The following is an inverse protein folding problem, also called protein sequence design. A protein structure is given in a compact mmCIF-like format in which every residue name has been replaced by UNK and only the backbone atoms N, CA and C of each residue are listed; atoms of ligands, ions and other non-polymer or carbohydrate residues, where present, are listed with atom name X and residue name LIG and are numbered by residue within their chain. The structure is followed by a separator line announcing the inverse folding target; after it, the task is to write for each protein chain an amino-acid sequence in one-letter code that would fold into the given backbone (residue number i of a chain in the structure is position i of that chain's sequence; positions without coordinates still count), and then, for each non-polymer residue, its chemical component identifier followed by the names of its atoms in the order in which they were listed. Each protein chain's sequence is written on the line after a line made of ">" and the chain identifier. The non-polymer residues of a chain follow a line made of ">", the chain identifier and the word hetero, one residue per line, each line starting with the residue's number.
data_IF_427677439233
#
_entry.id   IF_427677439233
#
_cell.length_a   1.000
_cell.length_b   1.000
_cell.length_c   1.000
_cell.angle_alpha   90.00
_cell.angle_beta   90.00
_cell.angle_gamma   90.00
#
_symmetry.space_group_name_H-M   'P 1'
#
loop_
_entity.id
_entity.type
_entity.pdbx_description
1 polymer ?
#
# COMPACT_ATOMS: atom_id res chain seq x y z
N UNK A 1 40.28 71.02 19.42
CA UNK A 1 40.11 69.64 20.30
C UNK A 1 38.96 69.72 21.32
N UNK A 2 37.82 68.80 21.12
CA UNK A 2 36.86 68.72 22.75
C UNK A 2 37.72 68.62 24.03
N UNK A 3 37.96 69.41 24.72
CA UNK A 3 38.40 69.25 26.01
C UNK A 3 38.09 68.29 27.06
N UNK A 4 37.28 67.17 26.49
CA UNK A 4 36.52 66.32 26.81
C UNK A 4 36.61 64.78 26.22
N UNK A 5 37.04 63.54 26.52
CA UNK A 5 36.50 62.36 25.89
C UNK A 5 35.01 62.04 25.83
N UNK A 6 34.55 61.61 24.75
CA UNK A 6 33.73 61.27 24.18
C UNK A 6 32.76 60.52 25.11
N UNK A 7 32.91 59.87 25.76
CA UNK A 7 32.44 58.45 25.98
C UNK A 7 32.30 58.72 27.46
N UNK A 8 33.31 59.23 28.14
CA UNK A 8 33.27 59.63 30.35
C UNK A 8 33.23 61.09 30.15
N UNK A 9 33.82 61.99 29.38
CA UNK A 9 33.70 63.09 29.52
C UNK A 9 35.19 63.43 30.30
N UNK A 10 35.85 62.89 30.27
CA UNK A 10 37.39 62.95 31.03
C UNK A 10 37.99 63.82 30.46
N UNK A 11 38.82 64.98 31.16
CA UNK A 11 38.96 66.19 30.73
C UNK A 11 40.69 65.78 29.63
N UNK A 12 40.89 66.37 29.10
CA UNK A 12 41.99 66.21 28.33
C UNK A 12 43.01 67.37 28.49
N UNK A 13 44.16 66.99 29.28
CA UNK A 13 45.09 68.31 29.85
C UNK A 13 46.10 68.25 28.34
N UNK A 14 46.12 69.71 28.30
CA UNK A 14 47.02 70.03 26.97
C UNK A 14 48.79 70.20 27.94
N UNK A 15 49.71 70.27 27.08
CA UNK A 15 50.89 70.55 28.24
C UNK A 15 51.60 71.50 28.68
N UNK A 16 50.80 72.44 28.40
CA UNK A 16 50.36 73.68 29.49
C UNK A 16 49.51 74.05 30.34
N UNK A 17 48.65 72.93 30.05
CA UNK A 17 47.52 72.87 31.82
C UNK A 17 48.03 72.18 32.88
N UNK A 18 47.80 73.46 33.79
CA UNK A 18 48.34 73.24 34.95
C UNK A 18 47.25 71.79 35.85
N UNK A 19 47.80 70.79 36.65
CA UNK A 19 46.61 69.96 37.09
C UNK A 19 46.05 70.09 38.01
N UNK A 20 44.77 70.40 38.00
CA UNK A 20 43.63 70.42 39.15
C UNK A 20 44.21 69.05 39.99
N UNK A 21 44.18 68.43 41.08
CA UNK A 21 44.87 67.16 41.78
C UNK A 21 43.19 66.68 41.96
N UNK A 22 42.45 67.72 42.40
CA UNK A 22 41.06 67.40 42.74
C UNK A 22 40.02 67.29 41.87
N UNK A 23 40.27 67.82 40.68
CA UNK A 23 39.92 67.52 39.29
C UNK A 23 40.14 66.35 38.62
N UNK A 24 41.38 66.26 38.94
CA UNK A 24 41.95 64.80 38.31
C UNK A 24 40.96 63.47 39.38
N UNK A 25 41.37 63.49 40.11
CA UNK A 25 40.60 62.63 41.17
C UNK A 25 38.96 62.37 41.06
N UNK A 26 38.31 63.19 40.40
CA UNK A 26 37.17 63.02 40.45
C UNK A 26 37.01 62.75 39.01
N UNK A 27 37.97 62.98 37.79
CA UNK A 27 37.83 61.78 36.66
C UNK A 27 38.42 60.40 36.40
N UNK A 28 39.23 60.42 37.57
CA UNK A 28 39.03 58.84 38.22
C UNK A 28 38.57 58.18 38.86
N UNK A 29 37.29 58.79 39.26
CA UNK A 29 35.90 58.06 39.82
C UNK A 29 35.16 57.90 38.39
N UNK A 30 35.52 59.03 37.50
CA UNK A 30 34.12 58.47 36.20
C UNK A 30 34.94 57.00 35.63
N UNK A 31 36.22 57.33 35.27
CA UNK A 31 37.18 56.03 34.81
C UNK A 31 36.57 55.01 35.27
N UNK A 32 36.82 54.70 36.69
CA UNK A 32 36.46 53.69 37.44
C UNK A 32 34.84 53.16 37.25
N UNK A 33 33.99 53.99 37.94
CA UNK A 33 32.35 53.60 37.54
C UNK A 33 32.79 52.88 35.98
N UNK A 34 33.26 53.65 34.91
CA UNK A 34 33.34 53.79 33.39
C UNK A 34 33.17 51.76 33.16
N UNK A 35 34.77 51.39 34.07
CA UNK A 35 35.17 50.40 33.48
C UNK A 35 34.53 49.19 34.50
N UNK A 36 33.72 49.59 35.26
CA UNK A 36 33.51 48.44 36.38
C UNK A 36 32.15 47.65 35.76
N UNK A 37 32.66 46.47 34.87
CA UNK A 37 31.51 45.28 34.75
C UNK A 37 31.45 44.66 36.03
N UNK A 38 30.83 45.13 37.20
CA UNK A 38 30.51 43.85 38.11
C UNK A 38 30.02 42.94 38.01
N UNK A 39 29.96 41.70 38.12
CA UNK A 39 29.41 40.52 38.36
C UNK A 39 28.98 40.17 39.43
N UNK A 40 27.70 40.68 39.69
CA UNK A 40 27.39 40.21 41.06
C UNK A 40 26.41 39.07 41.08
N UNK A 41 26.31 38.72 42.44
CA UNK A 41 24.86 37.47 42.76
C UNK A 41 24.24 38.33 43.20
N UNK A 42 22.83 38.51 43.09
CA UNK A 42 21.70 39.17 43.29
C UNK A 42 21.29 38.22 44.50
N UNK A 43 20.79 38.96 45.59
CA UNK A 43 19.61 38.32 46.80
C UNK A 43 18.61 38.52 46.60
N UNK A 44 17.94 37.61 46.20
CA UNK A 44 16.01 37.95 45.58
C UNK A 44 15.16 37.39 46.01
N UNK A 45 14.71 38.33 47.23
CA UNK A 45 12.95 38.39 47.65
C UNK A 45 11.98 37.93 46.69
N UNK A 46 11.88 36.98 45.83
CA UNK A 46 10.81 36.86 44.74
C UNK A 46 11.13 37.31 43.49
N UNK A 47 10.73 38.85 43.47
CA UNK A 47 10.66 39.62 42.40
C UNK A 47 12.04 40.76 42.01
N UNK A 48 12.02 41.23 43.67
CA UNK A 48 13.31 42.18 44.04
C UNK A 48 14.40 41.39 44.01
N UNK A 49 15.34 41.87 43.25
CA UNK A 49 16.82 41.57 42.63
C UNK A 49 17.63 42.75 43.52
N UNK A 50 18.36 42.77 44.77
CA UNK A 50 19.26 43.43 45.11
C UNK A 50 20.86 43.18 44.20
N UNK A 51 21.56 43.84 43.80
CA UNK A 51 22.74 44.41 42.31
C UNK A 51 23.56 45.43 43.71
N UNK A 52 24.64 44.03 44.26
CA UNK A 52 25.88 45.20 44.45
C UNK A 52 26.29 46.20 43.33
N UNK A 53 25.73 47.76 43.63
CA UNK A 53 26.31 48.38 42.38
C UNK A 53 27.40 49.50 43.47
N UNK A 54 28.32 49.11 44.27
CA UNK A 54 29.07 49.81 44.79
C UNK A 54 28.71 51.17 45.56
N UNK A 55 29.32 51.99 45.39
CA UNK A 55 29.35 53.44 45.79
C UNK A 55 28.57 54.31 45.14
N UNK A 56 27.75 53.67 43.91
CA UNK A 56 27.05 54.15 42.76
C UNK A 56 26.11 54.69 42.81
N UNK A 57 25.67 55.79 42.67
CA UNK A 57 24.83 56.95 42.94
C UNK A 57 24.52 57.02 40.88
N UNK A 58 23.31 56.02 40.89
CA UNK A 58 22.65 56.54 39.22
C UNK A 58 21.96 57.73 39.03
N UNK A 59 22.09 58.40 38.64
CA UNK A 59 21.68 60.04 38.34
C UNK A 59 21.25 59.78 36.50
N UNK A 60 20.66 60.69 36.05
CA UNK A 60 20.43 60.80 34.29
C UNK A 60 21.91 61.15 33.56
N UNK A 61 22.64 61.09 34.16
CA UNK A 61 24.14 61.22 33.64
C UNK A 61 24.85 59.66 33.24
N UNK A 62 24.45 58.94 34.07
CA UNK A 62 24.33 57.16 34.24
C UNK A 62 23.94 56.65 33.00
N UNK A 63 23.10 57.58 32.23
CA UNK A 63 21.86 56.27 31.01
C UNK A 63 22.98 55.54 29.93
N UNK A 64 22.55 54.69 30.11
CA UNK A 64 23.63 53.65 28.88
C UNK A 64 24.95 52.72 29.94
N UNK A 65 24.61 52.92 31.49
CA UNK A 65 25.54 51.78 32.30
C UNK A 65 24.93 50.93 32.61
N UNK A 66 26.06 49.69 32.14
CA UNK A 66 25.28 48.71 32.07
C UNK A 66 25.74 47.64 33.07
N UNK A 67 25.16 46.73 33.78
CA UNK A 67 25.58 45.50 35.16
C UNK A 67 25.28 44.68 34.61
N UNK A 68 26.17 43.17 35.17
CA UNK A 68 26.34 41.81 34.75
C UNK A 68 25.84 41.43 35.96
N UNK A 69 24.82 40.43 36.05
CA UNK A 69 23.90 40.09 37.47
C UNK A 69 23.78 38.24 37.15
N UNK A 70 24.25 37.33 38.10
CA UNK A 70 23.25 36.51 38.31
C UNK A 70 21.99 35.89 38.98
N UNK A 71 20.41 36.29 38.53
CA UNK A 71 19.64 35.82 39.48
C UNK A 71 19.65 34.75 39.99
N UNK A 72 19.74 34.46 41.37
CA UNK A 72 19.73 33.63 42.62
C UNK A 72 18.30 32.65 42.81
N UNK A 73 17.20 33.59 42.10
CA UNK A 73 15.88 32.59 42.53
C UNK A 73 15.34 32.83 41.42
N UNK A 74 14.15 31.97 41.05
CA UNK A 74 13.32 32.35 40.17
C UNK A 74 12.38 33.78 40.49
N UNK A 75 11.96 34.26 39.26
CA UNK A 75 11.03 35.59 39.55
C UNK A 75 9.66 35.17 38.40
N UNK A 76 8.38 35.10 38.78
CA UNK A 76 7.29 34.69 39.14
C UNK A 76 6.18 36.51 38.68
N UNK A 77 6.74 37.51 38.70
CA UNK A 77 5.91 38.49 38.54
C UNK A 77 6.92 39.37 38.07
N UNK A 78 6.61 41.27 38.19
CA UNK A 78 7.42 41.93 37.51
C UNK A 78 8.60 42.53 38.43
N UNK A 79 10.05 42.04 37.89
CA UNK A 79 10.77 42.41 38.04
C UNK A 79 11.63 44.39 39.01
N UNK A 80 12.05 44.06 40.21
CA UNK A 80 12.56 45.37 40.59
C UNK A 80 14.27 45.04 40.79
N UNK A 81 14.77 45.67 40.18
CA UNK A 81 16.61 46.06 40.84
C UNK A 81 16.81 46.83 41.66
N UNK A 82 17.33 46.88 42.89
CA UNK A 82 17.74 47.39 44.07
C UNK A 82 16.25 48.19 44.22
N UNK A 83 15.16 47.72 44.57
CA UNK A 83 13.78 47.85 45.08
C UNK A 83 13.44 49.34 44.75
N UNK A 84 13.85 50.29 44.02
CA UNK A 84 13.53 51.66 43.10
C UNK A 84 14.17 51.54 41.66
N UNK A 85 14.05 50.47 41.37
CA UNK A 85 14.14 50.53 39.54
C UNK A 85 13.95 49.26 38.62
N UNK A 86 12.67 49.43 38.06
CA UNK A 86 11.88 48.60 37.52
C UNK A 86 12.70 48.24 36.24
N UNK A 87 12.46 46.83 36.03
CA UNK A 87 13.18 46.00 34.88
C UNK A 87 12.41 45.77 33.88
N UNK A 88 13.05 46.40 32.78
CA UNK A 88 11.80 46.37 31.48
C UNK A 88 11.88 45.74 30.37
N UNK A 89 11.66 45.77 29.44
CA UNK A 89 12.07 44.60 27.95
C UNK A 89 12.25 46.11 27.11
N UNK A 90 13.16 46.38 26.16
CA UNK A 90 12.89 47.16 25.10
C UNK A 90 11.58 48.08 24.58
N UNK A 91 10.64 46.34 24.41
CA UNK A 91 9.05 47.44 24.17
C UNK A 91 8.39 48.08 25.60
N UNK A 92 8.92 48.44 26.62
CA UNK A 92 8.46 48.66 27.73
C UNK A 92 7.62 47.95 28.55
N UNK A 93 7.42 46.57 28.38
CA UNK A 93 6.53 45.90 29.05
C UNK A 93 7.29 44.96 30.46
N UNK A 94 7.20 44.65 31.30
CA UNK A 94 7.92 44.28 32.12
C UNK A 94 8.55 43.19 32.47
N UNK A 95 9.55 42.81 32.91
CA UNK A 95 10.13 41.55 32.88
C UNK A 95 9.78 40.61 33.97
N UNK A 96 9.09 39.34 33.56
CA UNK A 96 8.46 38.67 34.58
C UNK A 96 8.95 37.49 35.40
N UNK A 97 10.26 36.35 34.57
CA UNK A 97 10.30 35.05 34.47
C UNK A 97 12.17 35.52 34.72
N UNK A 98 12.53 36.15 35.21
CA UNK A 98 14.56 35.68 35.54
C UNK A 98 14.17 34.55 36.13
N UNK A 99 15.49 33.62 35.75
CA UNK A 99 15.73 31.91 35.60
C UNK A 99 17.15 31.91 37.24
N UNK A 100 16.92 31.24 37.96
CA UNK A 100 18.00 30.78 39.07
C UNK A 100 19.23 30.67 38.44
N UNK A 101 20.14 31.11 38.76
CA UNK A 101 21.54 30.83 38.11
C UNK A 101 21.92 30.84 36.84
N UNK A 102 21.38 32.11 36.16
CA UNK A 102 21.18 32.35 34.30
C UNK A 102 21.55 33.92 34.75
N UNK A 103 22.73 34.45 33.60
CA UNK A 103 23.38 35.46 33.52
C UNK A 103 22.27 36.62 32.67
N UNK A 104 22.69 37.76 33.15
CA UNK A 104 21.76 38.97 33.11
C UNK A 104 22.34 39.94 32.48
N UNK A 105 22.44 40.76 31.53
CA UNK A 105 22.88 41.82 31.13
C UNK A 105 21.86 43.36 31.34
N UNK A 106 21.86 44.19 32.16
CA UNK A 106 20.85 45.01 32.33
C UNK A 106 21.21 46.95 32.11
N UNK A 107 20.66 47.67 31.37
CA UNK A 107 21.50 48.80 31.13
C UNK A 107 20.72 49.97 31.96
N UNK A 108 21.23 50.74 32.30
CA UNK A 108 20.05 51.96 32.99
C UNK A 108 19.39 52.90 31.96
N UNK A 109 18.51 53.37 32.12
CA UNK A 109 17.98 54.18 31.23
C UNK A 109 17.93 55.73 31.41
N UNK A 110 18.83 56.37 32.80
CA UNK A 110 18.89 57.48 32.94
C UNK A 110 17.76 57.86 34.06
N UNK A 111 16.64 56.95 34.21
CA UNK A 111 15.53 57.44 34.80
C UNK A 111 15.17 56.57 36.10
N UNK A 112 14.23 55.57 35.70
CA UNK A 112 13.66 54.89 36.93
C UNK A 112 13.55 53.58 36.53
N UNK A 113 14.25 53.27 35.65
CA UNK A 113 14.24 51.35 34.66
C UNK A 113 15.50 51.18 34.58
N UNK A 114 15.43 49.94 34.44
CA UNK A 114 16.70 49.05 33.61
C UNK A 114 16.19 48.33 32.74
N UNK A 115 16.82 48.72 30.84
CA UNK A 115 16.42 47.49 30.16
C UNK A 115 16.95 46.08 30.34
N UNK A 116 16.49 45.18 29.88
CA UNK A 116 17.17 43.87 29.94
C UNK A 116 18.19 44.03 28.85
N UNK A 117 19.13 43.70 28.26
CA UNK A 117 19.90 43.78 27.18
C UNK A 117 20.62 42.55 26.74
N UNK A 118 20.51 41.55 27.60
CA UNK A 118 20.55 40.30 27.51
C UNK A 118 19.95 39.82 28.69
N UNK A 119 19.82 38.12 27.70
CA UNK A 119 19.02 37.23 29.08
C UNK A 119 17.54 37.45 28.39
N UNK A 120 16.64 36.55 28.17
CA UNK A 120 15.15 36.31 27.89
C UNK A 120 14.16 36.11 29.59
N UNK A 121 13.43 36.77 28.99
CA UNK A 121 12.34 36.63 30.37
C UNK A 121 11.00 36.40 30.25
N UNK A 122 11.40 35.32 28.74
CA UNK A 122 10.32 34.54 28.00
C UNK A 122 10.61 32.52 28.78
N UNK A 123 9.73 32.37 29.07
CA UNK A 123 9.11 31.00 29.79
C UNK A 123 9.35 30.31 28.78
N UNK A 124 9.50 30.73 27.52
CA UNK A 124 9.91 29.86 25.72
C UNK A 124 11.60 30.10 25.76
N UNK A 125 12.36 31.09 26.33
CA UNK A 125 13.09 31.34 25.83
C UNK A 125 14.31 30.24 25.48
N UNK A 126 14.51 29.94 24.12
CA UNK A 126 15.42 29.16 23.63
C UNK A 126 17.15 29.96 23.87
N UNK A 127 17.16 30.28 24.84
CA UNK A 127 19.12 30.62 25.04
C UNK A 127 19.88 29.82 24.13
N UNK A 128 19.68 30.48 23.28
CA UNK A 128 20.76 29.43 22.39
C UNK A 128 22.24 29.00 22.93
N UNK A 129 22.43 27.95 23.83
CA UNK A 129 23.59 27.83 24.66
C UNK A 129 24.54 27.84 23.83
N UNK A 130 25.78 27.55 23.90
CA UNK A 130 26.59 27.62 23.72
C UNK A 130 27.24 26.59 22.37
N UNK A 131 25.77 25.71 22.03
CA UNK A 131 26.09 24.87 20.79
C UNK A 131 25.29 25.17 19.44
N UNK A 132 24.58 25.97 19.24
CA UNK A 132 24.57 26.88 18.13
C UNK A 132 23.16 25.84 17.67
N UNK A 133 22.89 24.71 18.17
CA UNK A 133 22.01 23.52 17.07
C UNK A 133 20.86 24.38 16.62
N UNK A 134 20.34 25.44 17.13
CA UNK A 134 18.61 26.44 16.49
C UNK A 134 19.19 27.67 15.31
N UNK A 135 20.58 27.42 15.46
CA UNK A 135 21.05 28.67 14.50
C UNK A 135 21.51 28.45 13.16
N UNK A 136 20.98 28.65 11.91
CA UNK A 136 21.62 28.49 10.55
C UNK A 136 23.16 28.74 10.42
N UNK A 137 24.02 27.78 10.38
CA UNK A 137 25.26 28.32 9.61
C UNK A 137 25.08 29.25 8.56
N UNK A 138 26.21 29.90 8.21
CA UNK A 138 26.74 30.57 8.96
C UNK A 138 26.89 31.83 9.70
N UNK A 139 25.28 31.73 10.68
CA UNK A 139 24.94 32.87 11.02
C UNK A 139 25.79 33.08 12.31
N UNK A 140 25.65 34.10 13.36
CA UNK A 140 26.30 33.96 14.33
C UNK A 140 25.97 34.66 15.22
N UNK A 141 25.75 34.45 16.25
CA UNK A 141 24.89 34.65 17.59
C UNK A 141 25.47 34.87 19.06
N UNK A 142 25.14 35.63 20.14
CA UNK A 142 26.01 35.75 21.51
C UNK A 142 25.76 34.63 22.24
N UNK A 143 26.38 33.79 23.14
CA UNK A 143 25.76 32.60 23.44
C UNK A 143 25.59 32.81 25.27
N UNK A 144 25.21 32.34 25.89
CA UNK A 144 24.85 32.00 27.40
C UNK A 144 26.33 32.66 28.13
N UNK A 145 27.54 32.48 27.52
CA UNK A 145 28.40 32.87 28.08
C UNK A 145 29.07 34.30 27.85
N UNK A 146 28.11 34.78 27.05
CA UNK A 146 28.39 36.13 26.02
C UNK A 146 30.01 36.02 25.15
N UNK A 147 29.54 35.28 24.63
CA UNK A 147 30.59 35.44 23.43
C UNK A 147 30.23 35.15 22.38
N UNK A 148 30.76 35.07 21.27
CA UNK A 148 30.15 35.13 19.88
C UNK A 148 30.63 33.48 19.43
N UNK A 149 29.55 32.88 18.83
CA UNK A 149 29.46 31.70 18.47
C UNK A 149 28.63 31.54 17.29
N UNK A 150 28.84 30.18 16.33
CA UNK A 150 28.22 30.26 15.10
C UNK A 150 27.35 28.59 15.21
N UNK A 151 26.00 29.15 14.22
CA UNK A 151 25.09 28.30 14.27
C UNK A 151 25.22 26.84 13.70
N UNK A 152 24.98 25.92 13.91
CA UNK A 152 24.97 24.28 13.13
C UNK A 152 24.31 23.91 12.40
N UNK A 153 22.86 24.54 11.98
CA UNK A 153 22.02 23.73 11.10
C UNK A 153 22.72 24.44 9.77
N UNK A 154 22.61 23.14 9.08
CA UNK A 154 23.33 23.16 7.71
C UNK A 154 22.19 23.84 6.73
N UNK A 155 22.74 24.94 6.01
CA UNK A 155 21.57 25.38 4.58
C UNK A 155 22.03 24.42 3.49
N UNK A 156 20.80 24.02 2.94
CA UNK A 156 20.83 22.86 1.87
C UNK A 156 20.11 23.22 0.93
N UNK A 157 20.15 24.84 0.45
CA UNK A 157 19.48 25.70 -0.30
C UNK A 157 18.22 24.94 -0.87
N UNK A 158 17.95 24.49 -1.85
CA UNK A 158 16.80 24.15 -2.77
C UNK A 158 16.79 22.68 -3.05
N UNK A 159 15.05 21.94 -2.51
CA UNK A 159 15.78 20.96 -2.29
C UNK A 159 14.45 20.77 -3.82
N UNK A 160 15.32 20.21 -5.14
CA UNK A 160 14.35 19.48 -6.07
C UNK A 160 14.72 18.09 -6.32
N UNK A 161 13.78 17.15 -5.77
CA UNK A 161 13.43 15.84 -6.00
C UNK A 161 12.55 15.52 -6.86
N UNK A 162 13.04 14.43 -7.87
CA UNK A 162 12.21 13.62 -8.39
C UNK A 162 12.46 12.15 -8.24
N UNK A 163 10.66 11.71 -7.38
CA UNK A 163 10.45 10.06 -7.43
C UNK A 163 10.56 9.37 -8.29
N UNK A 164 11.43 8.24 -8.61
CA UNK A 164 10.41 7.04 -9.04
C UNK A 164 9.62 5.97 -8.29
N UNK A 165 8.97 5.34 -9.15
CA UNK A 165 7.43 4.73 -8.35
C UNK A 165 8.23 4.34 -7.36
N UNK A 166 7.06 4.39 -6.12
CA UNK A 166 7.06 3.56 -4.97
C UNK A 166 8.83 4.15 -4.31
N UNK A 167 9.81 4.82 -4.98
CA UNK A 167 10.57 5.24 -3.99
C UNK A 167 10.53 6.09 -2.90
N UNK A 168 11.22 5.77 -1.31
CA UNK A 168 11.62 6.28 -0.57
C UNK A 168 12.10 7.03 -0.48
N UNK A 169 12.11 8.52 0.04
CA UNK A 169 13.56 9.52 -0.24
C UNK A 169 13.84 9.79 1.69
N UNK A 170 14.65 9.51 1.93
CA UNK A 170 14.96 9.95 3.42
C UNK A 170 15.50 12.03 3.25
N UNK A 171 14.99 12.46 3.72
CA UNK A 171 14.83 13.77 3.74
C UNK A 171 16.30 14.56 4.94
N UNK A 172 17.00 15.32 4.86
CA UNK A 172 18.27 15.43 5.52
C UNK A 172 18.16 16.43 6.24
N UNK A 173 18.50 16.39 7.25
CA UNK A 173 18.08 17.37 8.40
C UNK A 173 18.67 18.62 7.93
N UNK A 174 17.99 20.31 8.14
CA UNK A 174 18.41 21.10 7.23
C UNK A 174 18.09 22.41 7.27
N UNK A 175 18.03 23.38 6.99
CA UNK A 175 17.35 24.20 6.59
C UNK A 175 17.25 24.50 4.88
N UNK A 176 15.80 24.23 4.70
CA UNK A 176 16.05 24.63 3.35
C UNK A 176 15.32 25.91 2.95
N UNK A 177 16.18 26.60 1.64
CA UNK A 177 15.13 27.81 1.23
C UNK A 177 14.01 27.58 0.30
N UNK A 178 13.26 26.16 0.18
CA UNK A 178 12.27 26.03 -0.73
C UNK A 178 12.84 24.46 -1.61
N UNK A 179 11.66 24.48 -2.73
CA UNK A 179 11.95 23.57 -3.31
C UNK A 179 10.27 22.45 -3.59
N UNK A 180 10.86 21.59 -4.80
CA UNK A 180 9.76 20.49 -4.79
C UNK A 180 10.05 19.44 -5.15
N UNK A 181 9.44 18.44 -4.48
CA UNK A 181 9.05 16.77 -4.33
C UNK A 181 8.14 16.33 -5.45
N UNK A 182 9.01 16.36 -6.75
CA UNK A 182 7.61 15.23 -7.70
C UNK A 182 7.59 14.14 -8.17
N UNK A 183 7.16 13.12 -8.25
CA UNK A 183 6.88 12.35 -8.75
C UNK A 183 6.06 11.99 -10.23
N UNK A 184 6.36 11.96 -10.88
CA UNK A 184 6.11 11.51 -12.26
C UNK A 184 5.25 9.90 -12.35
N UNK A 185 4.10 10.37 -11.97
CA UNK A 185 3.24 8.62 -12.27
C UNK A 185 2.72 8.76 -13.30
N UNK A 186 3.39 7.51 -14.68
CA UNK A 186 3.24 7.27 -15.66
C UNK A 186 1.48 7.26 -16.00
N UNK A 187 0.90 7.83 -16.73
CA UNK A 187 -0.26 7.60 -17.52
C UNK A 187 -0.62 6.58 -18.76
N UNK A 188 -0.98 5.50 -18.20
CA UNK A 188 -1.61 4.53 -19.56
C UNK A 188 -2.48 4.63 -19.88
N UNK A 189 -3.75 5.24 -19.85
CA UNK A 189 -4.52 6.00 -20.17
C UNK A 189 -5.54 4.78 -20.18
N UNK A 190 -6.70 4.44 -20.73
CA UNK A 190 -7.59 3.53 -20.99
C UNK A 190 -6.97 2.33 -21.50
N UNK A 191 -7.55 1.39 -20.41
CA UNK A 191 -6.60 -0.11 -21.31
C UNK A 191 -7.87 -1.47 -21.37
N UNK A 192 -8.48 -1.29 -22.51
CA UNK A 192 -9.29 -1.71 -23.14
C UNK A 192 -8.66 -3.32 -23.92
N UNK A 193 -8.93 -4.39 -23.26
CA UNK A 193 -8.77 -6.05 -24.07
C UNK A 193 -9.54 -6.91 -24.10
N UNK A 194 -9.75 -7.95 -24.77
CA UNK A 194 -10.57 -9.08 -25.29
C UNK A 194 -9.45 -10.55 -25.09
N UNK A 195 -9.94 -11.25 -23.70
CA UNK A 195 -9.24 -12.52 -23.87
C UNK A 195 -9.88 -13.73 -23.80
N UNK A 196 -9.55 -14.81 -24.79
CA UNK A 196 -10.06 -15.95 -24.76
C UNK A 196 -9.15 -16.74 -23.57
N UNK A 197 -9.73 -18.08 -23.39
CA UNK A 197 -9.32 -18.97 -21.69
C UNK A 197 -7.84 -19.11 -22.20
N UNK A 198 -7.26 -19.20 -21.40
CA UNK A 198 -5.70 -19.22 -21.45
C UNK A 198 -5.06 -18.15 -21.22
N UNK A 199 -5.50 -16.68 -21.63
CA UNK A 199 -4.80 -15.55 -22.05
C UNK A 199 -4.62 -14.79 -20.91
N UNK A 200 -3.93 -13.74 -20.66
CA UNK A 200 -3.38 -13.24 -20.14
C UNK A 200 -2.97 -11.53 -20.06
N UNK A 201 -3.22 -10.87 -19.66
CA UNK A 201 -3.11 -8.82 -20.32
C UNK A 201 -2.12 -8.71 -18.66
N UNK A 202 -1.13 -8.87 -18.78
CA UNK A 202 -0.07 -7.61 -18.15
C UNK A 202 -0.63 -5.82 -18.31
N UNK A 203 -0.46 -5.11 -17.06
CA UNK A 203 -0.66 -3.75 -16.64
C UNK A 203 0.39 -3.30 -16.83
N UNK A 204 0.82 -2.32 -17.13
CA UNK A 204 2.22 -1.49 -17.30
C UNK A 204 1.97 -0.20 -15.28
N UNK A 205 2.83 -0.15 -14.92
CA UNK A 205 2.86 0.06 -13.67
C UNK A 205 2.90 1.80 -13.82
N UNK A 206 1.56 2.51 -12.96
CA UNK A 206 1.21 3.56 -12.97
C UNK A 206 -0.25 3.94 -13.04
N UNK A 207 -0.67 5.25 -13.44
CA UNK A 207 -2.28 5.13 -13.68
C UNK A 207 -2.88 4.53 -14.48
N UNK A 208 -3.74 3.89 -14.87
CA UNK A 208 -5.03 3.16 -15.73
C UNK A 208 -6.00 4.63 -15.34
N UNK A 209 -6.52 5.03 -16.53
CA UNK A 209 -7.73 6.24 -16.89
C UNK A 209 -9.19 5.44 -17.06
N UNK A 210 -8.98 4.51 -16.99
CA UNK A 210 -10.30 3.44 -16.93
C UNK A 210 -10.28 2.61 -17.99
N UNK A 211 -11.05 1.47 -18.49
CA UNK A 211 -11.08 0.72 -19.80
C UNK A 211 -12.03 -0.37 -18.61
N UNK A 212 -12.17 -1.61 -20.29
CA UNK A 212 -12.20 -2.84 -19.34
C UNK A 212 -11.96 -3.88 -20.30
N UNK A 213 -11.65 -4.94 -19.28
CA UNK A 213 -10.89 -6.01 -19.74
C UNK A 213 -12.68 -7.19 -19.96
N UNK A 214 -12.74 -7.54 -21.26
CA UNK A 214 -13.91 -8.36 -21.75
C UNK A 214 -13.38 -9.97 -21.78
N UNK A 215 -13.66 -10.94 -21.21
CA UNK A 215 -13.69 -12.12 -21.33
C UNK A 215 -14.57 -12.28 -22.73
N UNK A 216 -14.26 -12.92 -23.59
CA UNK A 216 -14.76 -13.62 -24.80
C UNK A 216 -15.62 -14.54 -24.46
N UNK A 217 -16.68 -14.91 -25.25
CA UNK A 217 -17.86 -15.23 -24.98
C UNK A 217 -17.34 -17.08 -24.91
N UNK A 218 -18.07 -17.76 -24.34
CA UNK A 218 -17.70 -19.46 -24.34
C UNK A 218 -18.06 -20.11 -25.48
N UNK A 219 -19.41 -19.32 -26.09
CA UNK A 219 -19.76 -19.67 -27.71
C UNK A 219 -18.75 -19.47 -28.78
N UNK A 220 -18.34 -18.49 -28.58
CA UNK A 220 -16.95 -17.75 -29.46
C UNK A 220 -15.84 -19.09 -29.16
N UNK A 221 -15.74 -19.55 -28.23
CA UNK A 221 -14.26 -20.19 -27.82
C UNK A 221 -14.76 -21.70 -28.37
N UNK A 222 -16.09 -22.82 -28.34
CA UNK A 222 -16.70 -24.00 -28.21
C UNK A 222 -17.21 -24.03 -29.71
N UNK A 223 -17.09 -23.38 -31.17
CA UNK A 223 -17.62 -23.76 -32.30
C UNK A 223 -17.34 -25.17 -32.39
N UNK A 224 -18.33 -25.92 -32.10
CA UNK A 224 -18.53 -27.63 -32.81
C UNK A 224 -20.05 -27.47 -32.71
N UNK A 225 -20.25 -28.64 -34.25
CA UNK A 225 -21.82 -29.21 -34.47
C UNK A 225 -22.03 -30.67 -33.82
N UNK A 226 -21.59 -30.81 -32.72
CA UNK A 226 -22.17 -32.22 -32.10
C UNK A 226 -23.95 -31.73 -31.28
N UNK A 227 -24.72 -32.89 -31.45
CA UNK A 227 -25.58 -32.78 -31.07
C UNK A 227 -25.38 -34.69 -30.18
N UNK A 228 -26.31 -34.42 -28.95
CA UNK A 228 -26.73 -35.59 -28.05
C UNK A 228 -26.39 -37.04 -28.48
N UNK A 229 -27.48 -37.11 -29.81
CA UNK A 229 -27.08 -38.22 -30.54
C UNK A 229 -25.83 -38.46 -31.20
N UNK A 230 -24.58 -37.85 -31.29
CA UNK A 230 -23.09 -37.88 -31.54
C UNK A 230 -22.70 -38.09 -30.18
N UNK A 231 -22.75 -37.63 -29.01
CA UNK A 231 -21.66 -37.98 -27.89
C UNK A 231 -22.25 -39.38 -27.35
N UNK A 232 -21.59 -40.04 -27.11
CA UNK A 232 -21.57 -41.03 -26.23
C UNK A 232 -22.37 -40.87 -24.73
N UNK A 233 -23.45 -42.03 -24.72
CA UNK A 233 -23.89 -41.86 -22.99
C UNK A 233 -22.88 -41.58 -22.01
N UNK A 234 -23.23 -40.86 -20.82
CA UNK A 234 -22.47 -40.52 -20.01
C UNK A 234 -21.33 -39.73 -20.43
N UNK A 235 -21.06 -39.21 -21.48
CA UNK A 235 -19.80 -38.25 -21.64
C UNK A 235 -20.71 -36.46 -22.06
N UNK A 236 -19.93 -35.76 -22.01
CA UNK A 236 -20.28 -34.53 -22.16
C UNK A 236 -19.38 -33.69 -23.01
N UNK A 237 -19.96 -32.61 -23.96
CA UNK A 237 -18.71 -31.91 -24.24
C UNK A 237 -19.80 -30.17 -24.44
N UNK A 238 -18.59 -28.79 -24.19
CA UNK A 238 -19.65 -28.10 -24.39
C UNK A 238 -19.23 -27.83 -26.22
N UNK A 239 -20.51 -26.98 -26.07
CA UNK A 239 -20.94 -27.02 -27.58
C UNK A 239 -21.77 -25.41 -27.96
N UNK A 240 -21.05 -24.54 -28.97
CA UNK A 240 -21.45 -23.38 -28.80
C UNK A 240 -21.92 -22.57 -27.93
N UNK A 241 -20.86 -22.55 -26.72
CA UNK A 241 -20.98 -22.19 -25.59
C UNK A 241 -22.07 -22.56 -24.56
N UNK A 242 -22.58 -24.10 -24.61
CA UNK A 242 -23.60 -25.03 -24.04
C UNK A 242 -22.80 -26.36 -23.82
N UNK A 243 -23.33 -26.95 -22.25
CA UNK A 243 -22.85 -28.03 -21.65
C UNK A 243 -23.96 -28.88 -22.70
N UNK A 244 -23.58 -30.03 -23.71
CA UNK A 244 -24.27 -30.91 -24.29
C UNK A 244 -23.86 -32.33 -23.54
N UNK A 245 -24.73 -32.79 -23.00
CA UNK A 245 -25.10 -34.19 -22.32
C UNK A 245 -25.12 -35.17 -23.41
N UNK A 246 -24.45 -36.16 -23.61
CA UNK A 246 -24.35 -37.32 -24.98
C UNK A 246 -25.32 -38.46 -24.46
N UNK A 247 -26.33 -38.73 -25.38
CA UNK A 247 -27.45 -39.69 -25.09
C UNK A 247 -27.03 -40.38 -26.49
N UNK A 248 -25.54 -40.65 -27.01
CA UNK A 248 -25.50 -41.43 -28.30
C UNK A 248 -25.51 -43.28 -27.64
N UNK A 249 -25.80 -43.63 -28.51
CA UNK A 249 -25.72 -45.53 -28.00
C UNK A 249 -23.90 -45.91 -28.69
N UNK A 250 -23.09 -46.30 -27.63
CA UNK A 250 -21.83 -46.99 -28.01
C UNK A 250 -22.45 -48.50 -28.55
N UNK A 251 -22.80 -48.86 -30.38
CA UNK A 251 -22.40 -50.19 -30.81
C UNK A 251 -21.32 -50.89 -31.00
N UNK A 252 -21.51 -52.05 -30.48
CA UNK A 252 -20.12 -52.95 -29.85
C UNK A 252 -21.28 -54.06 -31.09
N UNK A 253 -21.06 -54.55 -32.22
CA UNK A 253 -21.82 -55.10 -32.90
C UNK A 253 -20.64 -56.51 -32.52
N UNK A 254 -21.65 -57.43 -31.94
CA UNK A 254 -21.18 -58.34 -31.61
C UNK A 254 -22.03 -59.80 -32.85
N UNK A 255 -20.82 -59.91 -33.83
CA UNK A 255 -21.64 -61.08 -34.42
C UNK A 255 -21.30 -62.01 -33.68
N UNK A 256 -21.54 -62.22 -32.71
CA UNK A 256 -21.81 -64.08 -32.01
C UNK A 256 -22.76 -64.81 -33.20
N UNK A 257 -21.85 -65.57 -34.16
CA UNK A 257 -22.32 -66.89 -34.95
C UNK A 257 -22.34 -67.88 -33.91
N UNK A 258 -24.01 -67.23 -33.52
CA UNK A 258 -24.11 -68.99 -32.94
C UNK A 258 -24.34 -70.21 -33.40
N UNK A 259 -23.97 -70.84 -33.74
CA UNK A 259 -24.27 -72.35 -34.68
C UNK A 259 -25.11 -73.14 -33.68
N UNK A 260 -26.40 -72.81 -33.94
CA UNK A 260 -27.36 -73.90 -32.89
C UNK A 260 -27.32 -75.07 -34.03
N UNK A 261 -26.77 -76.10 -33.79
CA UNK A 261 -26.70 -76.93 -34.03
C UNK A 261 -27.60 -78.69 -33.25
N UNK A 262 -29.09 -78.41 -34.09
CA UNK A 262 -29.45 -79.67 -33.03
C UNK A 262 -29.44 -80.96 -33.75
N UNK A 263 -28.47 -82.04 -32.98
CA UNK A 263 -28.31 -83.39 -33.53
C UNK A 263 -29.53 -84.37 -33.57
N UNK A 264 -30.29 -84.23 -34.36
CA UNK A 264 -31.27 -85.55 -34.53
C UNK A 264 -32.72 -85.49 -33.87
N UNK A 265 -33.40 -84.66 -34.02
CA UNK A 265 -34.83 -84.75 -33.71
C UNK A 265 -35.19 -83.60 -34.29
N UNK A 266 -35.73 -83.90 -35.42
CA UNK A 266 -36.79 -82.82 -36.52
C UNK A 266 -37.39 -81.65 -35.85
N UNK A 267 -38.08 -80.83 -36.00
CA UNK A 267 -38.75 -79.52 -35.51
C UNK A 267 -40.48 -80.42 -35.54
N UNK A 268 -40.47 -80.47 -34.46
CA UNK A 268 -42.10 -81.08 -34.39
C UNK A 268 -42.86 -79.96 -34.61
N UNK A 269 -43.85 -80.48 -35.35
CA UNK A 269 -44.78 -78.97 -35.98
C UNK A 269 -45.32 -78.24 -34.71
N UNK A 270 -45.09 -76.66 -34.66
CA UNK A 270 -45.36 -75.91 -33.62
C UNK A 270 -44.21 -76.14 -31.99
N UNK A 271 -43.06 -76.45 -32.68
CA UNK A 271 -42.17 -75.99 -31.99
C UNK A 271 -41.37 -74.53 -31.54
N UNK A 272 -41.36 -74.28 -30.38
CA UNK A 272 -40.46 -73.01 -30.14
C UNK A 272 -38.67 -73.41 -29.60
N UNK A 273 -37.89 -72.52 -30.57
CA UNK A 273 -36.49 -72.63 -30.09
C UNK A 273 -35.68 -71.22 -29.37
N UNK A 274 -35.76 -71.08 -28.12
CA UNK A 274 -35.87 -69.88 -27.41
C UNK A 274 -34.17 -69.55 -27.58
N UNK A 275 -33.45 -68.23 -27.73
CA UNK A 275 -32.21 -67.94 -27.54
C UNK A 275 -31.41 -66.88 -26.53
N UNK A 276 -31.49 -67.33 -25.28
CA UNK A 276 -31.54 -66.26 -23.93
C UNK A 276 -30.41 -65.72 -24.32
N UNK A 277 -30.27 -64.17 -24.46
CA UNK A 277 -28.58 -63.45 -23.96
C UNK A 277 -28.59 -63.06 -22.66
N UNK A 278 -27.51 -63.61 -22.10
CA UNK A 278 -27.24 -63.17 -21.02
C UNK A 278 -26.33 -62.03 -20.55
N UNK A 279 -26.80 -60.79 -21.20
CA UNK A 279 -26.25 -60.03 -21.48
C UNK A 279 -27.02 -58.25 -20.23
N UNK A 280 -26.07 -57.53 -19.63
CA UNK A 280 -26.54 -56.10 -19.00
C UNK A 280 -27.55 -55.58 -20.11
N UNK A 281 -27.23 -55.85 -21.46
CA UNK A 281 -27.75 -54.37 -21.98
C UNK A 281 -28.99 -54.74 -23.23
N UNK A 282 -29.63 -53.71 -23.43
CA UNK A 282 -31.42 -54.05 -24.50
C UNK A 282 -30.46 -54.77 -25.65
N UNK A 283 -31.13 -55.59 -26.44
CA UNK A 283 -30.91 -56.20 -27.59
C UNK A 283 -31.75 -55.64 -28.70
N UNK A 284 -30.83 -55.21 -29.86
CA UNK A 284 -31.38 -54.14 -31.47
C UNK A 284 -30.76 -55.80 -32.04
N UNK A 285 -31.83 -56.18 -33.23
CA UNK A 285 -31.96 -57.05 -34.18
C UNK A 285 -32.00 -56.00 -35.42
N UNK A 286 -30.78 -55.68 -35.81
CA UNK A 286 -30.39 -54.82 -36.78
C UNK A 286 -29.99 -55.65 -38.91
N UNK A 287 -30.36 -56.99 -38.57
CA UNK A 287 -30.29 -57.88 -39.20
C UNK A 287 -30.54 -59.33 -39.36
N UNK A 288 -31.19 -59.94 -39.86
CA UNK A 288 -31.44 -61.81 -39.50
C UNK A 288 -31.52 -62.33 -40.82
N UNK A 289 -30.57 -63.24 -41.11
CA UNK A 289 -30.64 -64.42 -42.20
C UNK A 289 -30.83 -65.77 -41.65
N UNK A 290 -31.70 -66.47 -42.36
CA UNK A 290 -31.79 -68.01 -42.37
C UNK A 290 -31.49 -68.30 -43.29
N UNK A 291 -30.31 -69.44 -42.78
CA UNK A 291 -30.04 -70.88 -44.41
C UNK A 291 -30.40 -71.68 -43.85
N UNK A 292 -31.48 -72.24 -44.93
CA UNK A 292 -31.69 -73.52 -45.33
C UNK A 292 -31.36 -74.39 -45.81
N UNK A 293 -31.29 -75.87 -45.89
CA UNK A 293 -30.72 -77.08 -46.43
C UNK A 293 -30.25 -76.97 -47.82
N UNK A 294 -28.86 -77.30 -48.62
CA UNK A 294 -28.28 -77.03 -49.64
C UNK A 294 -28.39 -75.37 -50.09
N UNK A 295 -27.98 -74.45 -48.99
CA UNK A 295 -26.86 -73.28 -49.30
C UNK A 295 -28.21 -72.14 -49.78
N UNK A 296 -29.25 -72.50 -49.89
CA UNK A 296 -30.42 -70.83 -50.23
C UNK A 296 -30.42 -70.47 -48.60
N UNK A 297 -29.81 -68.90 -49.59
CA UNK A 297 -29.95 -67.68 -48.45
C UNK A 297 -31.47 -67.40 -48.54
N UNK A 298 -32.45 -67.18 -47.63
CA UNK A 298 -33.56 -66.28 -47.34
C UNK A 298 -33.18 -65.21 -46.55
N UNK A 299 -33.18 -63.97 -47.75
CA UNK A 299 -32.96 -62.89 -46.78
C UNK A 299 -34.42 -62.73 -47.07
N UNK A 300 -34.86 -61.54 -45.35
CA UNK A 300 -35.89 -61.40 -45.47
C UNK A 300 -36.26 -60.61 -44.36
N UNK A 301 -36.12 -59.16 -44.84
CA UNK A 301 -36.32 -57.93 -44.20
C UNK A 301 -37.90 -58.30 -44.05
N UNK A 302 -38.13 -57.85 -42.29
CA UNK A 302 -39.63 -58.38 -42.17
C UNK A 302 -40.39 -58.42 -43.41
N UNK A 303 -41.28 -59.64 -43.76
CA UNK A 303 -42.09 -59.52 -44.88
C UNK A 303 -43.01 -60.31 -44.10
N UNK A 304 -44.19 -59.72 -44.22
CA UNK A 304 -45.39 -60.44 -44.84
C UNK A 304 -45.88 -61.00 -45.91
N UNK A 305 -45.49 -62.40 -45.98
CA UNK A 305 -45.95 -63.31 -46.74
C UNK A 305 -46.64 -64.30 -46.06
N UNK A 306 -47.81 -65.24 -47.18
CA UNK A 306 -48.85 -66.03 -46.60
C UNK A 306 -48.54 -67.06 -46.31
N UNK A 307 -47.45 -67.46 -45.78
CA UNK A 307 -47.25 -69.25 -45.71
C UNK A 307 -45.91 -68.62 -44.95
N UNK A 308 -45.78 -68.32 -43.86
CA UNK A 308 -44.90 -67.90 -42.50
C UNK A 308 -44.72 -69.29 -42.36
N UNK A 309 -43.81 -70.11 -42.27
CA UNK A 309 -42.79 -71.25 -41.75
C UNK A 309 -42.09 -70.65 -40.67
N UNK A 310 -41.62 -69.77 -40.43
CA UNK A 310 -40.92 -69.72 -38.81
C UNK A 310 -41.13 -67.76 -38.73
N UNK A 311 -41.60 -67.92 -37.41
CA UNK A 311 -41.66 -66.62 -37.12
C UNK A 311 -39.94 -66.17 -36.13
N UNK A 312 -39.79 -64.90 -35.93
CA UNK A 312 -38.83 -64.45 -35.24
C UNK A 312 -39.48 -63.29 -34.49
N UNK A 313 -39.42 -63.11 -32.98
CA UNK A 313 -39.99 -62.26 -31.93
C UNK A 313 -39.13 -61.97 -30.90
N UNK A 314 -38.74 -60.96 -30.62
CA UNK A 314 -37.90 -60.57 -28.96
C UNK A 314 -38.57 -60.17 -28.06
N UNK A 315 -38.75 -61.28 -26.73
CA UNK A 315 -39.58 -60.78 -25.45
C UNK A 315 -39.20 -59.17 -25.36
N UNK A 316 -40.74 -58.64 -24.58
CA UNK A 316 -40.87 -57.37 -24.30
C UNK A 316 -39.63 -57.05 -23.47
N UNK A 317 -39.18 -57.50 -22.59
CA UNK A 317 -37.66 -56.76 -21.77
C UNK A 317 -36.23 -56.67 -22.81
N UNK A 318 -36.74 -57.33 -24.10
CA UNK A 318 -35.53 -57.28 -25.09
C UNK A 318 -33.96 -58.35 -24.66
N UNK A 319 -34.28 -59.28 -23.80
CA UNK A 319 -33.37 -60.38 -23.48
C UNK A 319 -33.51 -61.10 -24.33
N UNK A 320 -34.49 -61.71 -24.36
CA UNK A 320 -34.66 -63.45 -25.50
C UNK A 320 -35.06 -62.98 -26.88
N UNK A 321 -34.46 -63.73 -27.99
CA UNK A 321 -34.99 -64.28 -29.21
C UNK A 321 -35.70 -65.43 -28.90
N UNK A 322 -37.19 -64.99 -29.79
CA UNK A 322 -37.91 -66.67 -29.54
C UNK A 322 -37.94 -66.49 -31.34
N UNK A 323 -37.92 -67.99 -31.45
CA UNK A 323 -37.80 -68.39 -32.83
C UNK A 323 -39.43 -69.56 -32.66
N UNK A 324 -40.41 -69.40 -33.71
CA UNK A 324 -41.55 -70.47 -33.46
C UNK A 324 -41.35 -70.84 -34.66
N UNK A 325 -41.81 -71.70 -35.06
CA UNK A 325 -42.38 -72.90 -36.31
C UNK A 325 -43.88 -72.87 -36.34
N UNK A 326 -43.91 -72.12 -36.88
CA UNK A 326 -45.58 -72.01 -37.40
C UNK A 326 -45.70 -72.96 -38.60
N UNK A 327 -45.92 -73.90 -38.92
CA UNK A 327 -46.00 -75.26 -40.18
C UNK A 327 -46.53 -76.25 -39.42
N UNK A 328 -47.65 -77.11 -40.10
CA UNK A 328 -48.42 -77.96 -39.43
C UNK A 328 -47.60 -79.29 -39.62
N UNK A 329 -46.42 -79.27 -40.89
CA UNK A 329 -45.68 -80.30 -41.75
C UNK A 329 -44.16 -80.39 -40.85
N UNK A 330 -44.02 -81.73 -40.91
CA UNK A 330 -42.32 -81.32 -40.17
C UNK A 330 -41.22 -82.07 -41.06
N UNK A 331 -40.13 -81.47 -41.00
CA UNK A 331 -38.96 -81.71 -42.65
C UNK A 331 -37.75 -81.22 -42.55
N UNK A 332 -37.23 -80.79 -41.41
CA UNK A 332 -35.89 -79.80 -41.66
C UNK A 332 -35.22 -80.67 -40.75
N UNK A 333 -33.63 -81.11 -41.12
CA UNK A 333 -33.22 -81.81 -40.48
C UNK A 333 -31.48 -80.96 -40.16
N UNK A 334 -31.11 -79.43 -39.99
CA UNK A 334 -30.16 -78.64 -40.07
C UNK A 334 -30.98 -77.30 -40.71
N UNK A 335 -30.82 -76.39 -40.00
CA UNK A 335 -30.81 -74.84 -40.21
C UNK A 335 -29.82 -74.25 -39.24
N UNK A 336 -28.83 -73.42 -40.09
CA UNK A 336 -28.05 -72.31 -39.79
C UNK A 336 -28.25 -71.18 -40.11
N UNK A 337 -28.84 -70.03 -38.70
CA UNK A 337 -28.76 -69.08 -38.24
C UNK A 337 -27.59 -67.57 -38.20
N UNK A 338 -27.73 -66.42 -39.28
CA UNK A 338 -27.25 -65.82 -38.92
C UNK A 338 -27.69 -64.47 -38.23
N UNK A 339 -27.37 -63.87 -37.20
CA UNK A 339 -28.17 -62.74 -36.71
C UNK A 339 -26.56 -61.70 -36.60
N UNK A 340 -27.33 -60.35 -36.79
CA UNK A 340 -26.45 -59.07 -36.35
C UNK A 340 -27.00 -58.94 -34.94
N UNK A 341 -26.44 -58.62 -33.97
CA UNK A 341 -26.85 -57.95 -32.51
C UNK A 341 -26.10 -56.77 -32.27
N UNK A 342 -26.87 -55.95 -32.28
CA UNK A 342 -26.32 -54.44 -31.19
C UNK A 342 -26.87 -54.63 -29.76
N UNK A 343 -26.06 -54.00 -29.07
CA UNK A 343 -26.33 -53.90 -27.69
C UNK A 343 -25.81 -52.23 -27.11
N UNK A 344 -27.12 -52.17 -26.28
CA UNK A 344 -26.76 -51.11 -24.88
C UNK A 344 -25.90 -51.03 -24.14
N UNK A 345 -24.27 -50.65 -24.17
CA UNK A 345 -24.10 -50.76 -22.28
C UNK A 345 -24.43 -49.30 -21.66
#
# INVERSE_FOLDING_TARGET
>A
MSKTTKNHKLFKYENSDNADLTFLSNTMDIIDKGLTLDVGTSTGTGNNYILDIGSITLAESNKGVSFKFFADKDSTGAVTINTNYNLIKANKNPVKNLKSGAPYIITYDGGSNFFLASGSDDSGSTSVGTDGSNVLAPNTFIGSDGEVHIGTIQNRDTLDKVLSLNETFNLPAGYYRGGKVTQNIPNNGAINASLNCGQSKSLPAGYISGGTITANSLASQTPANADASTIIAGRNAWVNGNLIAGNAMKAKSIATIETIKRNGIGWTAGGTVEITFNTPFDILLVGSYIIVNNGQLQMNYLPAFDDNRIVLSISGDRRTLYMRNTDTSCGWNSTIFLFSINYKE
#
